data_IF_787750253259
#
_entry.id   IF_787750253259
#
_cell.length_a   1.000
_cell.length_b   1.000
_cell.length_c   1.000
_cell.angle_alpha   90.00
_cell.angle_beta   90.00
_cell.angle_gamma   90.00
#
_symmetry.space_group_name_H-M   'P 1'
#
loop_
_entity.id
_entity.type
_entity.pdbx_description
1 polymer ?
#
# COMPACT_ATOMS: atom_id res chain seq x y z
N UNK A 1 5.78 46.32 36.55
CA UNK A 1 7.17 46.40 36.67
C UNK A 1 7.48 45.29 35.80
N UNK A 2 7.92 46.07 34.54
CA UNK A 2 8.51 45.27 33.46
C UNK A 2 9.39 44.58 33.62
N UNK A 3 9.65 43.23 33.97
CA UNK A 3 10.81 42.22 34.10
C UNK A 3 10.64 41.90 32.49
N UNK A 4 12.00 42.09 31.28
CA UNK A 4 12.15 41.76 30.48
C UNK A 4 12.10 39.78 30.30
N UNK A 5 11.09 39.09 29.53
CA UNK A 5 11.81 38.18 29.27
C UNK A 5 13.40 37.76 28.88
N UNK A 6 14.17 36.98 29.80
CA UNK A 6 15.87 36.73 30.02
C UNK A 6 15.97 36.64 28.17
N UNK A 7 16.57 37.33 27.33
CA UNK A 7 16.63 36.56 26.55
C UNK A 7 17.44 34.94 26.04
N UNK A 8 18.87 34.87 27.20
CA UNK A 8 18.53 33.27 27.20
C UNK A 8 17.66 32.05 27.41
N UNK A 9 16.64 32.32 27.84
CA UNK A 9 15.57 31.59 28.35
C UNK A 9 14.62 31.30 27.34
N UNK A 10 14.60 32.58 26.44
CA UNK A 10 13.55 32.75 25.05
C UNK A 10 14.68 31.87 24.16
N UNK A 11 16.20 32.17 24.03
CA UNK A 11 16.84 31.26 23.03
C UNK A 11 16.85 29.76 23.17
N UNK A 12 16.76 29.17 24.62
CA UNK A 12 16.62 27.54 24.92
C UNK A 12 15.67 27.13 24.88
N UNK A 13 14.96 27.76 24.63
CA UNK A 13 13.10 27.64 24.36
C UNK A 13 13.08 27.54 22.95
N UNK A 14 13.73 28.29 22.35
CA UNK A 14 13.60 27.81 20.68
C UNK A 14 14.39 27.26 19.63
N UNK A 15 15.96 26.62 21.11
CA UNK A 15 16.18 25.47 20.41
C UNK A 15 16.01 24.32 20.95
N UNK A 16 15.25 24.24 21.40
CA UNK A 16 14.32 23.37 22.40
C UNK A 16 13.34 23.05 20.84
N UNK A 17 12.76 23.81 20.59
CA UNK A 17 11.18 24.11 19.98
C UNK A 17 12.07 23.66 18.59
N UNK A 18 13.02 23.87 17.82
CA UNK A 18 13.53 23.47 16.82
C UNK A 18 13.86 21.91 16.99
N UNK A 19 14.86 21.53 17.83
CA UNK A 19 14.92 20.39 18.17
C UNK A 19 14.06 19.23 18.09
N UNK A 20 13.23 19.78 18.48
CA UNK A 20 12.03 18.67 18.76
C UNK A 20 10.84 18.79 17.03
N UNK A 21 11.12 19.99 16.34
CA UNK A 21 10.70 19.99 14.86
C UNK A 21 11.16 18.63 14.71
N UNK A 22 12.70 19.05 14.61
CA UNK A 22 13.04 17.91 13.91
C UNK A 22 13.56 16.65 14.18
N UNK A 23 13.34 16.41 15.33
CA UNK A 23 12.86 15.17 15.69
C UNK A 23 11.35 14.23 15.00
N UNK A 24 10.01 15.48 15.19
CA UNK A 24 9.28 14.97 14.84
C UNK A 24 9.13 14.73 13.18
N UNK A 25 9.61 15.25 12.22
CA UNK A 25 10.26 15.28 11.32
C UNK A 25 11.28 13.81 10.60
N UNK A 26 12.04 13.26 11.62
CA UNK A 26 12.88 11.91 11.42
C UNK A 26 11.79 11.13 11.66
N UNK A 27 10.56 11.15 12.73
CA UNK A 27 9.63 10.11 12.70
C UNK A 27 8.60 10.16 12.02
N UNK A 28 8.94 11.24 10.83
CA UNK A 28 7.92 10.77 9.99
C UNK A 28 6.37 11.54 10.07
N UNK A 29 6.35 12.85 10.64
CA UNK A 29 5.42 13.91 10.64
C UNK A 29 5.45 14.77 9.28
N UNK A 30 5.12 15.12 8.61
CA UNK A 30 4.68 16.16 7.59
C UNK A 30 5.06 17.95 8.49
N UNK A 31 5.48 18.48 7.57
CA UNK A 31 5.66 20.19 7.84
C UNK A 31 4.13 20.78 8.54
N UNK A 32 2.96 20.25 7.92
CA UNK A 32 1.77 20.66 7.79
C UNK A 32 0.90 20.24 9.29
N UNK A 33 1.30 19.34 9.45
CA UNK A 33 1.00 18.15 10.82
C UNK A 33 1.59 19.00 12.15
N UNK A 34 3.00 19.58 11.77
CA UNK A 34 4.43 20.00 12.92
C UNK A 34 3.41 21.77 13.17
N UNK A 35 3.16 22.24 12.00
CA UNK A 35 2.54 23.43 11.96
C UNK A 35 1.40 23.28 13.03
N UNK A 36 0.27 22.57 12.39
CA UNK A 36 -1.26 22.66 13.05
C UNK A 36 -1.12 21.88 14.38
N UNK A 37 0.05 21.01 15.06
CA UNK A 37 0.68 20.94 16.34
C UNK A 37 0.99 21.81 17.20
N UNK A 38 1.74 22.57 16.26
CA UNK A 38 1.98 23.93 16.77
C UNK A 38 1.16 24.95 17.72
N UNK A 39 0.27 24.86 17.03
CA UNK A 39 -0.70 25.96 17.15
C UNK A 39 -1.93 25.10 18.89
N UNK A 40 -1.67 24.16 19.11
CA UNK A 40 -2.26 23.52 19.88
C UNK A 40 -1.81 24.14 21.16
N UNK A 41 -3.30 24.03 22.31
CA UNK A 41 -2.73 25.39 23.95
C UNK A 41 -2.73 24.78 24.69
N UNK A 42 -2.20 23.53 24.93
CA UNK A 42 -1.95 21.93 25.90
C UNK A 42 -1.64 20.75 24.79
N UNK A 43 -0.88 20.06 25.80
CA UNK A 43 -0.58 18.31 25.50
C UNK A 43 -2.00 17.51 25.54
N UNK A 44 -2.14 17.18 23.78
CA UNK A 44 -2.57 16.51 22.80
C UNK A 44 -3.55 15.29 24.66
N UNK A 45 -4.48 15.29 24.90
CA UNK A 45 -4.99 14.85 25.63
C UNK A 45 -5.29 13.08 25.46
N UNK A 46 -6.08 13.14 23.92
CA UNK A 46 -6.18 11.88 23.27
C UNK A 46 -5.26 10.37 23.01
N UNK A 47 -4.09 11.16 23.58
CA UNK A 47 -3.14 9.94 23.82
C UNK A 47 -3.02 8.89 25.18
N UNK A 48 -3.85 9.72 26.13
CA UNK A 48 -3.81 9.42 27.92
C UNK A 48 -5.09 9.19 28.21
N UNK A 49 -6.79 10.09 27.72
CA UNK A 49 -7.91 10.21 27.99
C UNK A 49 -8.47 10.06 26.75
N UNK A 50 -9.94 9.47 26.47
CA UNK A 50 -10.74 9.19 25.60
C UNK A 50 -10.78 11.32 24.88
N UNK A 51 -10.53 11.45 24.06
CA UNK A 51 -10.16 12.74 22.98
C UNK A 51 -11.90 13.33 22.90
N UNK A 52 -12.33 14.09 23.58
CA UNK A 52 -13.82 14.94 23.54
C UNK A 52 -14.31 15.06 21.98
N UNK A 53 -13.43 15.11 21.10
CA UNK A 53 -13.35 14.92 19.46
C UNK A 53 -14.18 13.45 18.88
N UNK A 54 -13.40 12.43 20.06
CA UNK A 54 -13.88 11.09 19.39
C UNK A 54 -12.57 10.52 18.52
N UNK A 55 -11.54 11.43 18.54
CA UNK A 55 -10.41 10.68 17.76
C UNK A 55 -9.57 9.92 18.53
N UNK A 56 -9.21 8.94 17.93
CA UNK A 56 -8.72 7.77 18.02
C UNK A 56 -7.10 7.21 16.92
N UNK A 57 -6.29 6.97 17.70
CA UNK A 57 -4.90 6.77 16.82
C UNK A 57 -4.76 5.22 16.97
N UNK A 58 -4.78 5.03 15.54
CA UNK A 58 -4.51 3.49 14.99
C UNK A 58 -3.08 3.62 14.45
N UNK A 59 -2.29 2.68 15.17
CA UNK A 59 -1.09 2.23 14.75
C UNK A 59 -1.38 0.40 13.83
N UNK A 60 -0.66 0.66 12.61
CA UNK A 60 -1.04 -0.47 11.91
C UNK A 60 0.60 -0.58 10.82
N UNK A 61 1.13 -1.76 11.26
CA UNK A 61 2.24 -2.51 10.21
C UNK A 61 2.23 -2.44 9.01
N UNK A 62 2.50 -2.10 8.11
CA UNK A 62 2.40 -2.03 6.81
C UNK A 62 3.57 -2.58 6.35
N UNK A 63 4.12 -4.05 5.34
CA UNK A 63 4.99 -4.38 4.93
C UNK A 63 5.90 -3.86 3.89
N UNK A 64 7.38 -3.76 4.09
CA UNK A 64 8.14 -3.24 2.95
C UNK A 64 7.71 -3.11 1.56
N UNK A 65 6.87 -4.57 0.94
CA UNK A 65 6.48 -4.62 -0.50
C UNK A 65 4.94 -3.93 -0.74
N UNK A 66 4.51 -3.51 0.02
CA UNK A 66 3.13 -3.16 0.39
C UNK A 66 3.46 -1.01 0.59
N UNK A 67 4.57 -0.57 0.96
CA UNK A 67 4.43 0.28 1.53
C UNK A 67 4.98 1.65 -0.31
N UNK A 68 5.02 1.04 -1.01
CA UNK A 68 4.87 1.75 -2.32
C UNK A 68 3.51 2.45 -2.57
N UNK A 69 2.29 1.57 -2.56
CA UNK A 69 0.98 1.84 -2.01
C UNK A 69 0.37 2.68 -1.39
N UNK A 70 0.74 2.73 -0.11
CA UNK A 70 0.55 3.42 0.90
C UNK A 70 1.10 4.72 1.01
N UNK A 71 -0.03 5.96 1.37
CA UNK A 71 0.32 7.35 1.11
C UNK A 71 -0.19 7.86 2.41
N UNK A 72 0.55 8.82 2.59
CA UNK A 72 -0.21 9.95 3.64
C UNK A 72 -1.70 10.14 3.12
N UNK A 73 -2.89 10.74 3.93
CA UNK A 73 -3.64 11.10 3.37
C UNK A 73 -4.79 9.80 2.54
N UNK A 74 -4.22 9.18 2.38
CA UNK A 74 -5.30 7.76 2.06
C UNK A 74 -6.19 7.10 2.98
N UNK A 75 -7.39 7.26 2.62
CA UNK A 75 -8.70 6.65 3.67
C UNK A 75 -8.34 5.05 4.22
N UNK A 76 -8.17 5.22 5.38
CA UNK A 76 -8.51 3.72 6.39
C UNK A 76 -9.79 3.04 6.63
N UNK A 77 -10.18 2.40 6.48
CA UNK A 77 -11.12 1.53 7.32
C UNK A 77 -11.25 0.43 8.19
N UNK A 78 -11.61 0.65 9.20
CA UNK A 78 -11.22 -0.42 10.06
C UNK A 78 -13.04 -1.10 10.26
N UNK A 79 -12.66 -2.64 10.78
CA UNK A 79 -13.69 -3.49 11.18
C UNK A 79 -12.97 -3.69 12.68
N UNK A 80 -14.03 -3.77 13.70
CA UNK A 80 -13.48 -4.42 15.18
C UNK A 80 -13.95 -5.56 15.54
N UNK A 81 -13.21 -6.76 15.46
CA UNK A 81 -13.82 -7.85 15.69
C UNK A 81 -14.59 -8.03 16.85
N UNK A 82 -13.96 -7.09 18.25
CA UNK A 82 -14.90 -7.15 19.17
C UNK A 82 -16.20 -7.05 18.96
N UNK A 83 -16.66 -6.52 18.00
CA UNK A 83 -18.28 -5.55 18.05
C UNK A 83 -18.23 -5.92 16.06
N UNK A 84 -18.50 -7.43 16.00
CA UNK A 84 -19.25 -7.55 14.50
C UNK A 84 -19.79 -6.64 13.92
N UNK A 85 -19.84 -6.28 12.46
CA UNK A 85 -20.75 -5.01 12.28
C UNK A 85 -20.35 -3.72 12.12
N UNK A 86 -19.45 -3.44 13.53
CA UNK A 86 -19.21 -1.77 13.15
C UNK A 86 -18.17 -1.64 12.63
N UNK A 87 -17.86 -0.53 11.43
CA UNK A 87 -16.94 -0.26 10.89
C UNK A 87 -16.83 1.22 11.14
N UNK A 88 -15.21 1.81 11.34
CA UNK A 88 -14.73 2.87 11.66
C UNK A 88 -13.98 3.55 10.25
N UNK A 89 -13.73 4.82 9.98
CA UNK A 89 -13.26 5.48 9.06
C UNK A 89 -12.20 6.33 9.47
N UNK A 90 -10.71 6.17 8.97
CA UNK A 90 -9.78 7.42 9.54
C UNK A 90 -8.95 7.79 8.29
N UNK A 91 -7.79 8.58 8.57
CA UNK A 91 -6.76 9.15 7.51
C UNK A 91 -5.62 8.62 7.95
N UNK A 92 -4.70 8.04 6.89
CA UNK A 92 -3.09 8.02 7.04
C UNK A 92 -2.68 9.45 7.68
N UNK A 93 -1.91 9.78 8.67
CA UNK A 93 -1.56 10.97 8.92
C UNK A 93 0.28 10.87 9.34
N UNK A 94 0.79 9.57 9.45
CA UNK A 94 2.12 9.66 9.22
C UNK A 94 2.67 7.98 8.67
N UNK A 95 3.75 7.72 8.38
CA UNK A 95 4.30 6.59 8.38
C UNK A 95 5.75 6.38 8.53
N UNK A 96 6.31 6.00 9.57
CA UNK A 96 7.15 5.39 10.18
C UNK A 96 8.39 5.75 9.01
N UNK A 97 9.69 6.10 8.81
CA UNK A 97 10.51 6.33 8.09
C UNK A 97 12.28 4.99 7.78
N UNK A 98 11.64 4.65 9.41
CA UNK A 98 12.39 3.29 10.11
C UNK A 98 11.34 1.86 9.99
N UNK A 99 12.19 0.64 9.46
CA UNK A 99 11.72 -0.15 9.13
C UNK A 99 11.70 -0.81 10.57
N UNK A 100 11.23 -1.55 11.25
CA UNK A 100 11.37 -2.48 12.28
C UNK A 100 11.79 -4.12 11.77
N UNK A 101 13.28 -4.39 11.60
CA UNK A 101 14.21 -5.11 11.50
C UNK A 101 13.44 -6.67 11.61
N UNK A 102 12.85 -7.01 12.65
CA UNK A 102 12.16 -8.25 13.18
C UNK A 102 11.31 -8.35 12.44
N UNK A 103 10.00 -7.47 12.09
CA UNK A 103 8.80 -7.64 11.02
C UNK A 103 8.88 -7.35 9.73
N UNK A 104 10.60 -6.64 9.44
CA UNK A 104 10.17 -6.10 8.42
C UNK A 104 8.87 -5.29 7.64
N UNK A 105 8.44 -4.42 8.75
CA UNK A 105 7.16 -3.44 8.31
C UNK A 105 7.79 -2.52 8.85
N UNK A 106 7.07 -1.16 8.34
CA UNK A 106 6.78 -0.03 8.59
C UNK A 106 5.30 0.30 9.66
N UNK A 107 5.59 1.28 10.64
CA UNK A 107 4.53 1.37 11.42
C UNK A 107 3.80 3.00 10.84
N UNK A 108 2.72 2.45 10.36
CA UNK A 108 1.48 3.53 9.57
C UNK A 108 0.67 4.12 10.70
N UNK A 109 0.81 5.49 11.16
CA UNK A 109 -0.22 5.70 11.91
C UNK A 109 -1.46 6.75 11.62
N UNK A 110 -2.54 6.18 11.79
CA UNK A 110 -3.70 6.97 11.50
C UNK A 110 -4.53 7.33 12.40
N UNK A 111 -5.88 8.81 12.02
CA UNK A 111 -6.32 9.25 12.97
C UNK A 111 -8.10 8.80 12.56
N UNK A 112 -8.49 8.04 13.87
CA UNK A 112 -10.07 7.68 13.22
C UNK A 112 -10.83 8.65 13.95
N UNK A 113 -12.22 8.20 13.27
CA UNK A 113 -12.96 8.99 14.02
C UNK A 113 -14.18 8.39 14.88
N UNK A 114 -14.32 8.04 16.06
CA UNK A 114 -14.72 7.26 17.45
C UNK A 114 -15.76 8.10 18.04
N UNK A 115 -16.95 8.64 17.14
CA UNK A 115 -17.48 9.66 18.13
C UNK A 115 -18.24 8.73 19.03
N UNK A 116 -19.11 7.31 19.51
CA UNK A 116 -19.23 6.86 19.78
C UNK A 116 -18.61 6.08 21.32
N UNK A 117 -17.28 6.66 21.35
CA UNK A 117 -16.10 6.11 22.00
C UNK A 117 -15.92 4.82 22.14
N UNK A 118 -16.19 3.47 21.01
CA UNK A 118 -16.11 2.50 21.16
C UNK A 118 -14.92 1.41 20.75
N UNK A 119 -13.84 2.24 20.88
CA UNK A 119 -12.55 1.84 20.74
C UNK A 119 -11.85 2.24 22.27
N UNK A 120 -11.23 1.20 22.75
CA UNK A 120 -10.70 1.25 23.96
C UNK A 120 -8.69 1.39 23.66
N UNK A 121 -8.16 1.89 24.32
CA UNK A 121 -6.78 1.70 24.46
C UNK A 121 -6.05 0.75 23.74
N UNK A 122 -5.19 -0.02 23.30
CA UNK A 122 -4.70 -1.69 23.29
C UNK A 122 -5.44 -2.42 22.74
N UNK A 123 -6.94 -2.11 21.66
CA UNK A 123 -7.84 -2.49 21.06
C UNK A 123 -7.29 -3.20 19.83
N UNK A 124 -7.56 -4.43 19.53
CA UNK A 124 -7.13 -5.02 17.83
C UNK A 124 -8.22 -4.51 17.01
N UNK A 125 -7.97 -4.11 16.16
CA UNK A 125 -8.43 -4.23 14.60
C UNK A 125 -8.26 -4.79 13.47
N UNK A 126 -8.81 -4.92 12.95
CA UNK A 126 -8.31 -5.16 10.79
C UNK A 126 -8.87 -4.27 10.54
N UNK A 127 -7.58 -3.77 9.85
CA UNK A 127 -7.36 -2.18 9.25
C UNK A 127 -7.48 -2.70 7.69
N UNK A 128 -8.13 -2.13 6.88
CA UNK A 128 -8.42 -1.90 5.35
C UNK A 128 -7.86 -0.47 4.73
N UNK A 129 -6.61 -0.98 3.93
CA UNK A 129 -6.51 0.85 2.92
C UNK A 129 -6.67 0.99 1.58
N UNK A 130 -7.49 1.62 1.50
CA UNK A 130 -8.09 1.40 0.07
C UNK A 130 -6.82 2.70 -0.53
N UNK A 131 -6.43 1.84 -2.02
CA UNK A 131 -5.05 2.06 -3.01
C UNK A 131 -5.80 1.95 -3.80
N UNK A 132 -5.74 3.27 -4.98
CA UNK A 132 -6.12 3.71 -6.37
C UNK A 132 -4.69 3.07 -7.02
N UNK A 133 -4.86 2.26 -8.05
CA UNK A 133 -3.42 2.02 -8.66
C UNK A 133 -3.41 2.98 -10.00
N UNK A 134 -4.28 3.71 -9.96
CA UNK A 134 -4.53 4.57 -11.09
C UNK A 134 -5.74 3.47 -12.25
N UNK A 135 -6.06 4.34 -13.46
CA UNK A 135 -6.37 3.53 -14.43
C UNK A 135 -5.02 2.60 -15.13
N UNK A 136 -5.16 1.29 -14.69
CA UNK A 136 -3.98 0.22 -15.15
C UNK A 136 -4.62 -0.74 -16.25
N UNK A 137 -3.82 -1.22 -17.09
CA UNK A 137 -3.94 -1.95 -17.79
C UNK A 137 -3.92 -3.38 -17.15
N UNK A 138 -4.95 -4.10 -17.03
CA UNK A 138 -5.02 -5.76 -16.17
C UNK A 138 -5.81 -6.58 -16.94
N UNK A 139 -5.22 -7.74 -16.52
CA UNK A 139 -5.81 -9.06 -17.09
C UNK A 139 -5.89 -10.00 -15.91
N UNK A 140 -6.79 -11.20 -15.99
CA UNK A 140 -7.65 -11.72 -14.74
C UNK A 140 -5.85 -12.77 -14.24
N UNK A 141 -6.19 -12.71 -13.20
CA UNK A 141 -5.32 -13.80 -12.50
C UNK A 141 -5.15 -15.10 -13.27
N UNK A 142 -6.41 -15.46 -13.69
CA UNK A 142 -6.54 -16.74 -14.04
C UNK A 142 -5.92 -16.97 -15.64
N UNK A 143 -5.67 -15.44 -16.52
CA UNK A 143 -4.75 -15.57 -17.62
C UNK A 143 -3.62 -15.77 -17.32
N UNK A 144 -3.44 -15.61 -15.97
CA UNK A 144 -1.37 -15.63 -16.22
C UNK A 144 -1.04 -17.26 -16.00
N UNK A 145 -0.26 -17.98 -16.65
CA UNK A 145 0.72 -19.05 -16.28
C UNK A 145 1.73 -18.92 -16.05
N UNK A 146 1.80 -19.52 -14.40
CA UNK A 146 2.96 -19.28 -13.81
C UNK A 146 4.76 -20.93 -14.62
N UNK A 147 5.05 -20.83 -15.30
CA UNK A 147 6.04 -21.98 -15.33
C UNK A 147 7.20 -21.94 -14.48
N UNK A 148 6.69 -21.18 -13.25
CA UNK A 148 7.86 -21.31 -12.74
C UNK A 148 8.88 -20.41 -12.98
N UNK A 149 9.68 -20.35 -13.82
CA UNK A 149 10.30 -19.15 -14.61
C UNK A 149 9.76 -18.23 -14.86
N UNK A 150 9.23 -18.17 -15.88
CA UNK A 150 8.28 -16.93 -16.53
C UNK A 150 7.18 -16.87 -16.54
N UNK A 151 6.37 -15.49 -16.40
CA UNK A 151 4.90 -15.60 -16.50
C UNK A 151 4.26 -15.58 -18.36
N UNK A 152 3.45 -16.53 -18.55
CA UNK A 152 2.82 -16.35 -20.05
C UNK A 152 1.38 -15.87 -19.72
N UNK A 153 0.89 -15.32 -21.24
CA UNK A 153 -0.78 -15.58 -21.15
C UNK A 153 -0.60 -15.74 -22.82
N UNK A 154 -1.53 -16.21 -22.87
CA UNK A 154 -2.35 -16.44 -24.56
C UNK A 154 -3.09 -15.71 -25.02
N UNK A 155 -2.22 -14.95 -26.07
CA UNK A 155 -3.32 -13.71 -27.06
C UNK A 155 -4.17 -14.14 -27.64
N UNK A 156 -5.73 -14.55 -27.88
CA UNK A 156 -6.48 -14.65 -28.91
C UNK A 156 -6.12 -13.91 -30.09
N UNK A 157 -5.81 -14.67 -31.13
CA UNK A 157 -5.79 -13.78 -32.34
C UNK A 157 -7.00 -13.80 -33.22
N UNK A 158 -7.98 -14.51 -32.69
CA UNK A 158 -9.21 -14.82 -33.71
C UNK A 158 -8.52 -16.39 -34.15
N UNK A 159 -9.96 -16.67 -34.61
CA UNK A 159 -10.26 -18.06 -35.67
C UNK A 159 -9.40 -19.45 -35.24
N UNK A 160 -9.65 -19.37 -33.70
CA UNK A 160 -9.03 -20.05 -33.08
C UNK A 160 -7.16 -20.23 -33.22
N UNK A 161 -6.46 -19.21 -33.36
CA UNK A 161 -5.25 -19.67 -33.21
C UNK A 161 -4.59 -18.68 -31.72
N UNK A 162 -4.17 -19.21 -31.23
CA UNK A 162 -3.13 -18.12 -29.59
C UNK A 162 -1.77 -18.09 -30.20
N UNK A 163 -1.60 -17.00 -29.59
CA UNK A 163 -0.30 -16.97 -29.86
C UNK A 163 0.04 -16.85 -27.80
N UNK A 164 0.92 -17.47 -27.64
CA UNK A 164 1.84 -17.69 -25.99
C UNK A 164 2.59 -16.14 -26.43
N UNK A 165 2.70 -15.73 -25.06
CA UNK A 165 3.63 -14.51 -25.25
C UNK A 165 3.69 -14.16 -23.54
N UNK A 166 5.04 -14.01 -23.19
CA UNK A 166 5.96 -13.40 -21.93
C UNK A 166 4.93 -12.41 -21.52
N UNK A 167 4.79 -12.28 -20.30
CA UNK A 167 4.06 -11.24 -19.23
C UNK A 167 5.13 -10.62 -18.54
N UNK A 168 5.18 -9.64 -18.20
CA UNK A 168 5.01 -9.07 -16.50
C UNK A 168 4.58 -8.23 -15.91
N UNK A 169 4.15 -9.00 -14.96
CA UNK A 169 2.73 -8.91 -14.24
C UNK A 169 3.30 -7.92 -12.94
N UNK A 170 2.90 -6.71 -12.43
CA UNK A 170 3.05 -5.77 -11.53
C UNK A 170 1.39 -5.89 -10.07
N UNK A 171 1.61 -5.44 -9.77
CA UNK A 171 0.23 -5.42 -7.90
C UNK A 171 -1.02 -6.69 -8.71
N UNK A 172 -0.86 -7.33 -7.47
CA UNK A 172 -2.39 -8.40 -7.78
C UNK A 172 -3.38 -7.43 -7.06
N UNK A 173 -4.35 -7.42 -7.29
CA UNK A 173 -5.97 -7.00 -6.87
C UNK A 173 -7.02 -7.24 -7.31
N UNK A 174 -7.71 -7.69 -6.75
CA UNK A 174 -9.46 -7.99 -6.90
C UNK A 174 -9.42 -9.07 -8.04
N UNK A 175 -8.24 -10.34 -7.69
CA UNK A 175 -8.34 -11.38 -8.96
C UNK A 175 -8.30 -10.72 -9.76
N UNK A 176 -7.22 -9.52 -10.61
CA UNK A 176 -6.61 -9.39 -11.49
C UNK A 176 -5.33 -8.59 -11.17
N UNK A 177 -4.66 -8.67 -11.99
CA UNK A 177 -2.57 -8.30 -12.04
C UNK A 177 -2.60 -7.45 -12.92
N UNK A 178 -2.05 -6.23 -12.76
CA UNK A 178 -1.60 -5.24 -13.53
C UNK A 178 -0.72 -5.62 -14.58
N UNK A 179 -0.48 -4.97 -15.87
CA UNK A 179 0.44 -5.53 -16.83
C UNK A 179 1.18 -4.47 -16.80
N UNK A 180 2.58 -4.57 -16.65
CA UNK A 180 3.53 -4.12 -17.05
C UNK A 180 4.35 -4.00 -18.52
N UNK A 181 4.01 -5.13 -18.73
CA UNK A 181 4.34 -6.06 -20.35
C UNK A 181 3.78 -6.92 -20.48
N UNK A 182 4.11 -6.83 -21.90
CA UNK A 182 3.38 -8.18 -22.75
C UNK A 182 2.06 -8.45 -23.17
N UNK A 183 0.87 -7.76 -22.74
CA UNK A 183 -0.72 -7.70 -23.63
C UNK A 183 -0.56 -5.95 -23.21
N UNK A 184 -1.15 -5.60 -24.75
CA UNK A 184 -1.31 -4.52 -25.00
C UNK A 184 -3.25 -4.17 -24.93
N UNK A 185 -3.76 -2.81 -24.47
CA UNK A 185 -4.92 -2.75 -24.73
C UNK A 185 -5.85 -3.22 -25.79
N UNK A 186 -7.16 -3.55 -25.49
CA UNK A 186 -7.66 -4.11 -26.39
C UNK A 186 -7.25 -5.82 -27.16
N UNK A 187 -6.40 -6.29 -26.31
CA UNK A 187 -6.20 -7.74 -26.89
C UNK A 187 -6.86 -8.71 -25.90
N UNK A 188 -7.51 -9.84 -26.55
CA UNK A 188 -8.31 -10.55 -26.08
C UNK A 188 -7.04 -11.88 -25.30
N UNK A 189 -7.38 -12.03 -23.74
CA UNK A 189 -6.72 -13.04 -22.98
C UNK A 189 -7.35 -14.32 -22.91
N UNK A 190 -6.56 -15.53 -22.72
CA UNK A 190 -7.72 -16.85 -22.36
C UNK A 190 -7.66 -16.54 -20.95
N UNK A 191 -8.57 -16.79 -20.15
CA UNK A 191 -8.72 -17.41 -18.78
C UNK A 191 -8.76 -18.53 -18.39
N UNK A 192 -9.55 -19.47 -18.86
CA UNK A 192 -9.83 -20.92 -18.72
C UNK A 192 -9.26 -22.20 -19.27
N UNK A 193 -8.33 -22.63 -18.65
CA UNK A 193 -7.58 -24.12 -18.99
C UNK A 193 -7.93 -24.90 -19.99
N UNK A 194 -9.78 -24.99 -19.74
CA UNK A 194 -10.26 -26.00 -20.88
C UNK A 194 -10.16 -26.05 -22.42
N UNK A 195 -9.89 -24.95 -23.01
CA UNK A 195 -9.06 -24.11 -23.90
C UNK A 195 -8.04 -25.29 -24.28
N UNK A 196 -7.15 -25.57 -23.63
CA UNK A 196 -5.75 -26.48 -23.16
C UNK A 196 -6.13 -26.90 -23.74
N UNK A 197 -6.70 -28.03 -23.75
CA UNK A 197 -6.89 -29.62 -23.76
C UNK A 197 -7.52 -29.95 -25.06
N UNK A 198 -8.37 -28.95 -25.14
CA UNK A 198 -8.97 -29.19 -27.23
C UNK A 198 -7.61 -28.67 -28.05
N UNK A 199 -6.03 -28.21 -28.12
CA UNK A 199 -5.62 -28.12 -28.91
C UNK A 199 -3.57 -28.31 -28.28
N UNK A 200 -3.79 -29.36 -28.39
CA UNK A 200 -2.89 -30.00 -27.03
C UNK A 200 -1.78 -30.32 -28.60
N UNK A 201 -1.79 -30.45 -29.31
CA UNK A 201 -0.86 -30.63 -30.37
C UNK A 201 -0.05 -29.14 -31.00
N UNK A 202 -0.61 -28.31 -30.88
CA UNK A 202 -0.31 -26.83 -31.12
C UNK A 202 0.46 -25.94 -29.85
N UNK A 203 -0.15 -26.02 -28.90
CA UNK A 203 0.29 -25.77 -27.18
C UNK A 203 2.05 -26.36 -27.62
N UNK A 204 1.74 -27.37 -27.27
CA UNK A 204 3.01 -27.94 -27.19
C UNK A 204 4.34 -27.37 -27.97
N UNK A 205 3.98 -27.48 -29.18
CA UNK A 205 4.89 -26.52 -30.35
C UNK A 205 5.04 -25.13 -29.75
N UNK A 206 3.99 -24.48 -29.50
CA UNK A 206 4.31 -22.84 -28.66
C UNK A 206 5.17 -22.63 -27.52
N UNK A 207 4.89 -23.47 -26.82
CA UNK A 207 5.98 -23.49 -25.88
C UNK A 207 7.08 -24.69 -26.01
N UNK A 208 7.07 -25.31 -26.54
CA UNK A 208 8.66 -25.76 -27.61
C UNK A 208 9.41 -24.37 -28.05
N UNK A 209 8.89 -23.83 -28.64
CA UNK A 209 9.27 -22.37 -29.50
C UNK A 209 9.53 -21.54 -28.22
N UNK A 210 9.17 -21.57 -27.37
CA UNK A 210 9.79 -20.36 -26.04
C UNK A 210 10.64 -20.52 -25.33
N UNK A 211 10.68 -21.79 -25.50
CA UNK A 211 11.81 -22.73 -24.33
C UNK A 211 13.51 -22.35 -24.73
N UNK A 212 13.39 -22.27 -26.51
CA UNK A 212 14.42 -22.42 -27.13
C UNK A 212 15.44 -20.23 -27.10
N UNK A 213 16.37 -19.98 -26.45
CA UNK A 213 16.74 -18.73 -27.15
C UNK A 213 17.82 -18.81 -28.62
N UNK A 214 17.72 -17.71 -29.26
CA UNK A 214 18.13 -18.43 -30.48
C UNK A 214 19.94 -18.76 -30.31
N UNK A 215 20.23 -20.03 -31.22
CA UNK A 215 21.75 -20.36 -31.35
C UNK A 215 21.81 -19.69 -33.01
N UNK A 216 22.54 -18.47 -32.96
CA UNK A 216 22.79 -17.57 -33.88
C UNK A 216 23.94 -18.66 -34.44
N UNK A 217 24.41 -19.37 -35.37
CA UNK A 217 25.47 -20.03 -36.31
C UNK A 217 25.65 -18.49 -37.83
N UNK A 218 26.44 -18.19 -37.28
CA UNK A 218 27.59 -17.61 -38.01
C UNK A 218 28.45 -18.65 -38.88
N UNK A 219 28.29 -18.51 -40.01
CA UNK A 219 29.50 -19.03 -40.61
C UNK A 219 30.74 -18.75 -41.06
#
# INVERSE_FOLDING_TARGET
VKAGAMPEVVEQAQRLADSSRLRLRRLGLSHELIDEMATWTGPDQSLLLADPSGRVWLYAPIYEYELPLVKTGQTITIDIPAIPGKTLEGTIRAIDPVLDPATRSARVRAVLTDPENILKPEMYVNASIAVTAGEVLAISEAAVFNTGTKQIAFIDKGQGLFEPRNVVVGVKADGYYEVKSGVAEGELVVTSGNFLIDSESRLKAALEGIAQPGHQHGQ
#
